data_IF_812703330443
#
_entry.id   IF_812703330443
#
_cell.length_a   1.000
_cell.length_b   1.000
_cell.length_c   1.000
_cell.angle_alpha   90.00
_cell.angle_beta   90.00
_cell.angle_gamma   90.00
#
_symmetry.space_group_name_H-M   'P 1'
#
loop_
_entity.id
_entity.type
_entity.pdbx_description
1 polymer ?
#
# COMPACT_ATOMS: atom_id res chain seq x y z
N UNK A 1 -34.81 -51.02 13.61
CA UNK A 1 -34.46 -49.67 14.35
C UNK A 1 -33.11 -48.94 15.16
N UNK A 2 -33.04 -49.64 15.60
CA UNK A 2 -31.57 -49.46 16.35
C UNK A 2 -30.11 -50.01 15.33
N UNK A 3 -30.26 -50.72 14.50
CA UNK A 3 -29.06 -51.11 13.23
C UNK A 3 -28.85 -50.30 12.28
N UNK A 4 -30.17 -49.22 11.62
CA UNK A 4 -30.29 -48.55 10.87
C UNK A 4 -29.60 -47.01 11.50
N UNK A 5 -29.88 -46.42 12.53
CA UNK A 5 -29.32 -45.48 13.23
C UNK A 5 -27.80 -45.38 13.65
N UNK A 6 -27.16 -46.72 13.81
CA UNK A 6 -25.50 -46.62 13.84
C UNK A 6 -25.03 -46.78 12.53
N UNK A 7 -25.34 -47.14 11.71
CA UNK A 7 -25.49 -47.25 10.27
C UNK A 7 -25.14 -45.57 9.74
N UNK A 8 -26.43 -44.83 9.63
CA UNK A 8 -26.77 -43.29 9.47
C UNK A 8 -25.92 -42.71 10.48
N UNK A 9 -25.54 -42.78 11.63
CA UNK A 9 -24.56 -42.13 12.83
C UNK A 9 -22.85 -42.70 12.29
N UNK A 10 -22.79 -43.50 11.49
CA UNK A 10 -21.29 -43.94 11.05
C UNK A 10 -21.34 -43.45 9.56
N UNK A 11 -22.19 -42.77 8.58
CA UNK A 11 -22.25 -42.16 7.54
C UNK A 11 -22.04 -40.58 7.64
N UNK A 12 -22.64 -40.44 8.82
CA UNK A 12 -22.70 -38.55 9.34
C UNK A 12 -20.73 -38.68 9.49
N UNK A 13 -20.40 -39.50 10.37
CA UNK A 13 -18.91 -39.38 11.10
C UNK A 13 -17.81 -39.44 9.99
N UNK A 14 -18.00 -39.92 9.07
CA UNK A 14 -17.28 -41.08 8.15
C UNK A 14 -16.92 -39.52 6.62
N UNK A 15 -17.79 -38.55 6.81
CA UNK A 15 -17.96 -36.96 5.85
C UNK A 15 -17.51 -36.29 6.52
N UNK A 16 -17.85 -36.27 8.00
CA UNK A 16 -16.49 -34.74 8.51
C UNK A 16 -15.52 -35.21 8.58
N UNK A 17 -14.48 -36.07 8.13
CA UNK A 17 -13.36 -36.21 8.25
C UNK A 17 -12.71 -35.78 7.01
N UNK A 18 -13.40 -35.33 6.01
CA UNK A 18 -12.83 -34.85 4.72
C UNK A 18 -12.67 -33.34 4.04
N UNK A 19 -12.71 -32.83 5.92
CA UNK A 19 -12.40 -31.62 5.12
C UNK A 19 -10.68 -31.09 5.69
N UNK A 20 -10.39 -30.96 4.25
CA UNK A 20 -8.72 -30.76 4.78
C UNK A 20 -8.53 -29.51 4.92
N UNK A 21 -7.04 -29.08 5.64
CA UNK A 21 -7.54 -27.80 5.61
C UNK A 21 -7.90 -26.58 4.44
N UNK A 22 -8.29 -25.93 4.45
CA UNK A 22 -8.89 -24.74 3.51
C UNK A 22 -7.65 -24.22 3.23
N UNK A 23 -6.62 -24.15 2.79
CA UNK A 23 -5.42 -23.53 2.26
C UNK A 23 -6.16 -22.00 2.18
N UNK A 24 -5.98 -21.33 2.60
CA UNK A 24 -6.35 -20.18 2.14
C UNK A 24 -5.31 -19.56 0.93
N UNK A 25 -5.64 -19.56 -0.17
CA UNK A 25 -4.62 -19.20 -0.99
C UNK A 25 -4.91 -18.01 -1.60
N UNK A 26 -4.29 -17.49 -1.94
CA UNK A 26 -3.90 -16.14 -2.39
C UNK A 26 -4.61 -16.30 -4.12
N UNK A 27 -5.00 -15.42 -4.51
CA UNK A 27 -5.30 -15.12 -6.01
C UNK A 27 -3.69 -14.59 -6.70
N UNK A 28 -3.47 -14.89 -7.45
CA UNK A 28 -2.18 -14.15 -8.27
C UNK A 28 -2.07 -13.23 -8.22
N UNK A 29 -3.33 -12.41 -8.85
CA UNK A 29 -3.71 -11.11 -9.08
C UNK A 29 -3.53 -10.03 -7.85
N UNK A 30 -3.68 -11.15 -6.68
CA UNK A 30 -4.04 -10.04 -5.46
C UNK A 30 -2.33 -9.98 -4.95
N UNK A 31 -0.87 -10.65 -5.51
CA UNK A 31 -0.04 -10.23 -4.72
C UNK A 31 0.99 -10.26 -6.18
N UNK A 32 0.42 -9.81 -7.38
CA UNK A 32 1.53 -9.44 -8.12
C UNK A 32 1.10 -7.92 -9.07
N UNK A 33 1.67 -7.00 -9.60
CA UNK A 33 1.34 -6.24 -10.81
C UNK A 33 2.09 -6.97 -12.02
N UNK A 34 1.26 -6.06 -13.23
CA UNK A 34 1.85 -7.03 -14.03
C UNK A 34 2.66 -5.01 -14.68
N UNK A 35 4.13 -5.54 -15.02
CA UNK A 35 5.06 -4.72 -15.24
C UNK A 35 4.52 -3.98 -17.09
N UNK A 36 4.92 -2.54 -17.08
CA UNK A 36 4.07 -1.53 -18.05
C UNK A 36 2.56 -1.43 -17.47
N UNK A 37 1.81 -2.10 -16.68
CA UNK A 37 0.88 -1.84 -16.42
C UNK A 37 0.67 -0.69 -14.85
N UNK A 38 1.13 0.47 -15.50
CA UNK A 38 1.16 1.45 -14.46
C UNK A 38 0.57 2.74 -14.72
N UNK A 39 -0.12 3.60 -13.93
CA UNK A 39 -0.39 5.20 -14.00
C UNK A 39 0.73 6.23 -14.66
N UNK A 40 0.35 6.34 -15.27
CA UNK A 40 1.16 7.76 -16.28
C UNK A 40 0.53 9.03 -15.40
N UNK A 41 2.11 9.66 -14.91
CA UNK A 41 1.61 10.74 -14.21
C UNK A 41 1.87 12.23 -14.97
N UNK A 42 0.63 13.45 -15.15
CA UNK A 42 0.20 14.27 -15.88
C UNK A 42 0.55 15.19 -14.89
N UNK A 43 0.96 16.13 -15.88
CA UNK A 43 1.38 17.52 -15.28
C UNK A 43 0.83 18.98 -16.12
N UNK A 44 0.17 19.74 -15.73
CA UNK A 44 -0.16 21.29 -16.43
C UNK A 44 0.28 22.41 -15.88
N UNK A 45 0.30 23.47 -16.36
CA UNK A 45 0.06 24.64 -16.10
C UNK A 45 -1.02 25.34 -16.63
N UNK A 46 -2.09 25.79 -15.03
CA UNK A 46 -3.37 26.23 -15.76
C UNK A 46 -3.63 27.20 -14.59
N UNK A 47 -4.64 28.20 -14.98
CA UNK A 47 -4.78 29.39 -14.83
C UNK A 47 -6.54 28.82 -14.09
N UNK A 48 -6.21 29.62 -12.73
CA UNK A 48 -8.09 29.03 -11.34
C UNK A 48 -8.82 30.35 -11.50
N UNK A 49 -10.00 30.55 -12.22
CA UNK A 49 -10.53 31.91 -12.52
C UNK A 49 -11.84 31.84 -11.38
N UNK A 50 -12.01 33.40 -11.30
CA UNK A 50 -13.80 33.24 -10.10
C UNK A 50 -13.56 33.33 -9.03
N UNK A 51 -12.53 33.48 -8.62
CA UNK A 51 -11.82 33.39 -7.26
C UNK A 51 -12.30 34.71 -6.40
N UNK A 52 -13.13 34.69 -5.00
CA UNK A 52 -13.44 35.79 -4.31
C UNK A 52 -12.62 36.63 -3.78
N UNK A 53 -11.67 37.52 -4.61
CA UNK A 53 -10.69 37.57 -3.89
C UNK A 53 -9.65 37.03 -3.25
N UNK A 54 -9.47 36.12 -3.51
CA UNK A 54 -8.69 34.91 -2.33
C UNK A 54 -7.75 34.73 -3.63
N UNK A 55 -7.67 35.01 -4.94
CA UNK A 55 -6.29 34.58 -6.25
C UNK A 55 -5.17 34.98 -5.44
N UNK A 56 -4.43 35.23 -6.59
CA UNK A 56 -3.08 35.85 -6.69
C UNK A 56 -2.65 37.53 -6.90
N UNK A 57 -1.94 37.83 -6.09
CA UNK A 57 -1.79 39.06 -5.71
C UNK A 57 -0.60 39.47 -7.20
N UNK A 58 -0.92 40.00 -8.31
CA UNK A 58 -0.33 40.11 -9.45
C UNK A 58 0.68 40.68 -9.57
N UNK A 59 0.92 41.48 -8.26
CA UNK A 59 2.33 42.33 -7.99
C UNK A 59 3.34 41.42 -7.31
N UNK A 60 3.12 40.50 -7.05
CA UNK A 60 4.23 39.54 -6.14
C UNK A 60 4.11 37.99 -6.86
N UNK A 61 2.95 37.99 -7.68
CA UNK A 61 3.17 36.75 -8.71
C UNK A 61 3.42 37.00 -11.05
N UNK A 62 4.44 37.23 -11.30
CA UNK A 62 4.34 37.90 -12.38
C UNK A 62 3.96 36.41 -13.42
N UNK A 63 4.14 35.97 -13.09
CA UNK A 63 3.49 34.66 -14.08
C UNK A 63 2.55 34.34 -14.18
N UNK A 64 1.47 34.20 -12.79
CA UNK A 64 0.50 34.59 -13.63
C UNK A 64 -0.38 35.89 -13.93
N UNK A 65 0.28 36.98 -14.19
CA UNK A 65 0.25 37.92 -15.18
C UNK A 65 0.80 37.66 -16.11
N UNK A 66 1.43 37.41 -16.91
CA UNK A 66 2.09 37.24 -18.15
C UNK A 66 0.84 35.54 -18.10
N UNK A 67 0.03 34.81 -17.67
CA UNK A 67 -0.50 34.07 -17.74
C UNK A 67 -1.76 34.60 -18.57
N UNK A 68 -2.63 35.10 -17.36
CA UNK A 68 -3.03 36.08 -17.96
C UNK A 68 -3.33 36.72 -19.08
N UNK A 69 -1.94 37.77 -19.45
CA UNK A 69 -1.67 38.56 -21.11
C UNK A 69 -1.58 37.18 -21.90
N UNK A 70 -0.97 36.13 -21.72
CA UNK A 70 -1.17 35.37 -22.78
C UNK A 70 -2.28 34.08 -23.29
N UNK A 71 -3.14 34.37 -22.12
CA UNK A 71 -4.40 34.06 -22.52
C UNK A 71 -5.57 34.62 -23.14
N UNK A 72 -5.58 35.96 -22.61
CA UNK A 72 -6.31 37.61 -23.41
C UNK A 72 -5.47 37.30 -24.90
N UNK A 73 -4.38 37.22 -25.08
CA UNK A 73 -3.97 37.54 -26.46
C UNK A 73 -4.21 36.12 -27.50
N UNK A 74 -4.47 35.16 -26.89
CA UNK A 74 -5.00 33.71 -27.65
C UNK A 74 -6.35 34.06 -27.90
N UNK A 75 -6.95 34.83 -27.30
CA UNK A 75 -8.65 34.90 -27.15
C UNK A 75 -8.35 36.66 -28.30
N UNK A 76 -7.61 37.09 -28.63
CA UNK A 76 -7.70 37.95 -29.58
C UNK A 76 -7.90 39.39 -28.61
N UNK A 77 -7.26 39.83 -27.66
CA UNK A 77 -7.41 40.74 -26.65
C UNK A 77 -5.82 41.24 -26.99
N UNK A 78 -5.95 42.66 -27.43
CA UNK A 78 -4.35 43.00 -27.38
C UNK A 78 -4.10 43.93 -25.90
N UNK A 79 -3.29 43.47 -25.39
CA UNK A 79 -2.47 43.19 -24.12
C UNK A 79 -1.02 44.46 -24.03
N UNK A 80 -0.47 44.25 -24.86
CA UNK A 80 0.44 45.31 -25.47
C UNK A 80 0.19 46.63 -25.40
N UNK A 81 -0.71 47.05 -25.05
CA UNK A 81 -1.09 48.83 -25.07
C UNK A 81 -0.48 49.14 -23.38
N UNK A 82 0.28 49.89 -23.61
CA UNK A 82 1.19 50.62 -22.04
C UNK A 82 -0.09 51.10 -21.12
N UNK A 83 -1.23 51.81 -21.80
CA UNK A 83 -2.04 52.09 -20.78
C UNK A 83 -2.85 50.94 -20.11
N UNK A 84 -2.95 49.57 -20.55
CA UNK A 84 -3.93 48.47 -20.28
C UNK A 84 -3.04 47.73 -19.64
N UNK A 85 -2.09 47.40 -20.06
CA UNK A 85 -1.07 46.51 -19.25
C UNK A 85 -1.17 46.66 -17.40
N UNK A 86 -0.97 48.06 -16.94
CA UNK A 86 -1.19 48.69 -15.64
C UNK A 86 -2.73 48.64 -15.20
N UNK A 87 -3.37 48.03 -15.85
CA UNK A 87 -4.60 48.31 -15.50
C UNK A 87 -5.37 46.45 -14.94
N UNK A 88 -4.73 45.88 -15.22
CA UNK A 88 -4.83 44.01 -14.86
C UNK A 88 -4.41 44.18 -13.19
N UNK A 89 -5.48 44.45 -12.38
CA UNK A 89 -5.38 44.28 -11.17
C UNK A 89 -6.26 43.44 -10.58
N UNK A 90 -6.04 42.32 -10.42
CA UNK A 90 -7.42 41.45 -9.95
C UNK A 90 -6.49 40.07 -8.72
N UNK A 91 -7.77 39.93 -7.86
CA UNK A 91 -7.09 38.95 -6.99
C UNK A 91 -8.09 37.62 -7.31
N UNK A 92 -9.24 37.56 -8.38
CA UNK A 92 -9.76 36.75 -8.70
C UNK A 92 -9.58 35.59 -9.32
N UNK A 93 -8.15 35.61 -10.05
CA UNK A 93 -7.31 34.23 -10.48
C UNK A 93 -5.93 33.93 -9.94
N UNK A 94 -5.55 32.73 -10.07
CA UNK A 94 -4.64 31.86 -9.24
C UNK A 94 -4.04 31.19 -10.50
N UNK A 95 -2.67 31.46 -10.61
CA UNK A 95 -1.93 30.13 -11.34
C UNK A 95 -1.95 29.07 -10.23
N UNK A 96 -2.01 27.58 -10.76
CA UNK A 96 -1.99 26.74 -10.49
C UNK A 96 -1.04 25.40 -11.22
N UNK A 97 -0.71 24.66 -10.68
CA UNK A 97 -0.08 23.19 -11.11
C UNK A 97 -1.01 22.23 -10.96
N UNK A 98 -1.52 21.59 -12.36
CA UNK A 98 -2.24 20.75 -12.64
C UNK A 98 -1.93 19.31 -12.70
N UNK A 99 -2.30 18.51 -11.75
CA UNK A 99 -1.36 17.22 -12.09
C UNK A 99 -2.69 15.99 -11.99
N UNK A 100 -2.79 14.74 -12.73
CA UNK A 100 -3.26 13.84 -12.87
C UNK A 100 -2.94 12.53 -13.11
N UNK A 101 -3.58 11.32 -13.09
CA UNK A 101 -2.98 10.17 -13.26
C UNK A 101 -3.72 9.46 -14.63
N UNK A 102 -3.23 8.99 -15.29
CA UNK A 102 -3.31 8.77 -16.59
C UNK A 102 -3.77 7.14 -16.70
N UNK A 103 -4.45 6.17 -16.27
CA UNK A 103 -4.38 5.13 -16.59
C UNK A 103 -3.59 4.27 -17.67
N UNK A 104 -3.17 3.41 -17.60
CA UNK A 104 -2.21 2.74 -19.04
C UNK A 104 -3.30 2.26 -20.29
N UNK A 105 -4.57 2.28 -19.93
CA UNK A 105 -5.52 1.62 -20.94
C UNK A 105 -6.72 2.46 -20.92
N UNK A 106 -6.55 3.77 -20.46
CA UNK A 106 -7.54 5.18 -21.04
C UNK A 106 -7.42 5.37 -22.35
N UNK A 107 -8.70 4.92 -22.71
CA UNK A 107 -9.04 5.34 -24.17
C UNK A 107 -9.72 7.01 -24.17
N UNK A 108 -8.96 7.61 -25.67
CA UNK A 108 -9.43 8.70 -25.89
C UNK A 108 -11.15 9.09 -25.52
N UNK A 109 -11.09 10.40 -24.86
CA UNK A 109 -12.40 10.42 -24.22
C UNK A 109 -12.74 10.31 -22.86
N UNK A 110 -12.07 9.06 -22.33
CA UNK A 110 -11.80 8.85 -20.84
C UNK A 110 -11.89 9.91 -20.13
N UNK A 111 -12.88 9.90 -19.24
CA UNK A 111 -12.35 10.81 -18.12
C UNK A 111 -11.77 10.64 -16.67
N UNK A 112 -10.36 11.49 -16.52
CA UNK A 112 -9.88 10.86 -15.06
C UNK A 112 -10.06 12.57 -14.08
N UNK A 113 -9.63 12.15 -13.03
CA UNK A 113 -9.25 13.28 -11.78
C UNK A 113 -8.37 14.03 -12.04
N UNK A 114 -8.41 15.32 -11.69
CA UNK A 114 -7.28 16.25 -12.09
C UNK A 114 -7.22 17.15 -10.12
N UNK A 115 -5.89 16.83 -9.61
CA UNK A 115 -5.65 17.68 -8.81
C UNK A 115 -5.31 19.06 -9.04
N UNK A 116 -5.71 20.36 -8.04
CA UNK A 116 -5.08 21.19 -8.83
C UNK A 116 -4.53 21.91 -7.34
N UNK A 117 -2.93 22.80 -7.51
CA UNK A 117 -2.41 23.29 -6.08
C UNK A 117 -1.81 24.97 -6.55
N UNK A 118 -2.21 25.73 -5.57
CA UNK A 118 -2.31 27.12 -6.76
C UNK A 118 -0.31 26.85 -6.29
N UNK A 119 0.42 28.20 -7.14
CA UNK A 119 1.67 28.14 -7.53
C UNK A 119 1.93 29.47 -6.57
N UNK A 120 0.83 30.13 -6.84
CA UNK A 120 1.33 31.70 -6.13
C UNK A 120 1.16 32.21 -4.70
N UNK A 121 0.79 33.43 -4.42
CA UNK A 121 0.38 33.18 -3.41
C UNK A 121 -1.22 33.56 -2.73
N UNK A 122 -1.84 33.26 -3.71
CA UNK A 122 -3.36 32.79 -3.70
C UNK A 122 -4.09 32.14 -2.10
N UNK A 123 -4.47 32.90 -1.48
CA UNK A 123 -5.03 32.08 0.03
C UNK A 123 -5.77 31.19 -0.10
N UNK A 124 -7.12 30.79 -1.10
CA UNK A 124 -7.80 29.82 -0.90
C UNK A 124 -8.30 29.70 -3.10
N UNK A 125 -8.41 28.66 -3.39
CA UNK A 125 -8.94 28.50 -4.84
C UNK A 125 -10.54 28.01 -4.73
N UNK A 126 -11.31 28.67 -3.35
CA UNK A 126 -12.67 27.78 -3.48
C UNK A 126 -13.77 28.33 -4.13
N UNK A 127 -14.65 27.65 -4.67
CA UNK A 127 -15.26 28.46 -5.85
C UNK A 127 -14.91 28.48 -7.36
N UNK A 128 -13.49 28.53 -7.14
CA UNK A 128 -13.00 29.08 -8.77
C UNK A 128 -12.64 27.75 -9.67
N UNK A 129 -12.71 28.11 -10.52
CA UNK A 129 -12.97 27.30 -12.05
C UNK A 129 -11.80 27.05 -12.53
N UNK A 130 -11.12 25.98 -12.88
CA UNK A 130 -10.04 25.54 -13.88
C UNK A 130 -10.51 26.05 -15.36
N UNK A 131 -9.64 26.58 -16.01
CA UNK A 131 -9.17 27.21 -17.64
C UNK A 131 -8.79 25.55 -18.08
N UNK A 132 -9.40 25.67 -19.06
CA UNK A 132 -8.62 24.69 -20.55
C UNK A 132 -6.74 24.71 -20.04
N UNK A 133 -6.45 23.41 -19.70
CA UNK A 133 -4.95 23.14 -19.57
C UNK A 133 -4.63 22.03 -19.91
N UNK A 134 -3.60 21.92 -20.97
CA UNK A 134 -3.34 20.93 -21.24
C UNK A 134 -2.59 19.97 -20.06
N UNK A 135 -2.31 19.01 -20.05
CA UNK A 135 -1.57 18.17 -19.25
C UNK A 135 -0.87 17.45 -19.87
N UNK A 136 0.35 17.16 -19.55
CA UNK A 136 1.78 16.67 -20.32
C UNK A 136 2.27 15.59 -19.49
N UNK A 137 2.73 14.45 -20.50
CA UNK A 137 3.51 13.10 -19.71
C UNK A 137 5.05 13.86 -19.92
N UNK A 138 5.93 13.22 -18.84
CA UNK A 138 7.45 14.11 -18.92
C UNK A 138 8.54 13.80 -20.16
N UNK A 139 7.66 13.08 -21.56
CA UNK A 139 7.90 13.22 -23.39
C UNK A 139 7.87 14.60 -23.82
N UNK A 140 6.52 15.24 -23.05
CA UNK A 140 6.18 16.63 -23.48
C UNK A 140 5.07 16.49 -24.07
N UNK A 141 4.70 15.61 -24.22
CA UNK A 141 2.94 15.25 -25.11
C UNK A 141 1.70 15.33 -24.63
N UNK A 142 1.16 16.21 -24.88
CA UNK A 142 -0.31 16.34 -24.12
C UNK A 142 -0.94 15.44 -23.88
N UNK A 143 -1.66 14.59 -23.18
CA UNK A 143 -2.47 13.75 -23.22
C UNK A 143 -3.83 13.72 -22.41
N UNK A 144 -3.87 14.69 -22.28
CA UNK A 144 -5.16 15.02 -21.25
C UNK A 144 -5.47 16.70 -21.56
N UNK A 145 -6.84 16.84 -21.14
CA UNK A 145 -6.53 18.29 -21.50
C UNK A 145 -8.15 18.53 -19.76
N UNK A 146 -7.64 19.16 -18.71
CA UNK A 146 -8.16 19.45 -17.68
C UNK A 146 -8.96 20.89 -17.49
N UNK A 147 -10.67 20.80 -16.99
CA UNK A 147 -11.11 21.59 -16.79
C UNK A 147 -12.49 21.57 -15.67
N UNK A 148 -12.94 22.60 -14.77
CA UNK A 148 -13.71 22.37 -14.32
C UNK A 148 -13.72 23.35 -12.74
N UNK A 149 -14.93 22.81 -12.28
CA UNK A 149 -14.68 23.74 -10.75
C UNK A 149 -13.83 22.93 -9.73
N UNK A 150 -13.12 23.99 -8.97
CA UNK A 150 -12.18 23.42 -8.17
C UNK A 150 -13.07 22.99 -6.96
N UNK A 151 -13.04 21.27 -6.68
CA UNK A 151 -13.91 21.39 -5.10
C UNK A 151 -12.42 21.20 -3.88
N UNK A 152 -11.99 22.20 -2.61
CA UNK A 152 -11.29 22.11 -1.69
C UNK A 152 -11.62 21.45 -0.97
N UNK A 153 -11.06 20.67 0.09
CA UNK A 153 -11.54 20.10 1.07
C UNK A 153 -11.40 20.88 2.59
N UNK A 154 -10.87 21.81 1.99
CA UNK A 154 -11.06 23.67 3.40
C UNK A 154 -12.10 24.12 3.84
N UNK A 155 -12.55 24.00 4.99
CA UNK A 155 -13.30 25.00 5.43
C UNK A 155 -13.02 26.23 5.98
N UNK A 156 -13.39 27.19 5.61
CA UNK A 156 -13.26 28.70 5.97
C UNK A 156 -14.04 29.19 6.69
N UNK A 157 -14.43 29.92 7.75
CA UNK A 157 -15.32 30.88 8.56
C UNK A 157 -14.35 31.79 8.86
N UNK A 158 -14.81 32.82 8.77
CA UNK A 158 -14.60 34.43 8.96
C UNK A 158 -15.90 35.16 9.89
N UNK A 159 -15.72 34.59 11.46
CA UNK A 159 -16.20 35.56 12.33
C UNK A 159 -16.33 37.46 12.34
N UNK A 160 -17.44 38.06 12.87
CA UNK A 160 -17.26 39.73 12.20
C UNK A 160 -16.34 40.13 13.09
N UNK A 161 -15.77 39.47 14.13
CA UNK A 161 -14.81 39.68 15.17
C UNK A 161 -13.13 40.47 14.25
N UNK A 162 -12.99 39.43 12.84
CA UNK A 162 -12.22 39.09 12.17
C UNK A 162 -11.09 37.86 11.87
N UNK A 163 -11.80 37.12 13.39
CA UNK A 163 -10.96 35.90 13.70
C UNK A 163 -11.27 34.85 12.65
N UNK A 164 -10.50 34.80 11.76
CA UNK A 164 -11.09 33.25 10.83
C UNK A 164 -9.86 31.67 11.38
N UNK A 165 -11.09 30.77 10.95
CA UNK A 165 -10.17 29.28 11.23
C UNK A 165 -10.66 28.54 9.82
N UNK A 166 -9.50 28.17 10.11
CA UNK A 166 -9.39 27.38 8.46
C UNK A 166 -9.10 26.02 8.65
N UNK A 167 -9.80 25.51 8.50
CA UNK A 167 -9.84 23.72 8.62
C UNK A 167 -9.13 23.25 7.13
N UNK A 168 -8.08 22.54 6.76
CA UNK A 168 -8.07 21.80 5.95
C UNK A 168 -6.69 22.95 4.90
N UNK A 169 -6.16 22.48 3.49
CA UNK A 169 -5.79 23.23 3.08
C UNK A 169 -6.67 23.70 1.91
N UNK A 170 -6.73 24.84 1.86
CA UNK A 170 -7.81 25.56 0.62
C UNK A 170 -6.92 26.20 -0.28
N UNK A 171 -5.47 26.08 -0.40
CA UNK A 171 -4.89 26.25 -1.88
C UNK A 171 -4.50 24.47 -2.47
N UNK A 172 -4.95 23.93 -2.63
CA UNK A 172 -4.93 22.69 -2.86
C UNK A 172 -6.99 22.16 -3.00
N UNK A 173 -6.85 21.38 -3.99
CA UNK A 173 -8.19 21.04 -4.54
C UNK A 173 -8.14 19.58 -5.80
N UNK A 174 -9.57 19.27 -5.64
CA UNK A 174 -9.98 17.93 -6.62
C UNK A 174 -10.86 18.79 -7.81
N UNK A 175 -10.49 18.14 -8.72
CA UNK A 175 -11.77 18.59 -10.02
C UNK A 175 -12.06 16.83 -10.51
N UNK A 176 -13.05 16.22 -9.90
CA UNK A 176 -13.84 14.83 -10.28
C UNK A 176 -13.94 14.96 -11.60
N UNK A 177 -13.58 13.66 -12.26
CA UNK A 177 -13.61 13.60 -13.66
C UNK A 177 -13.66 14.69 -14.51
N UNK A 178 -12.84 16.22 -14.11
CA UNK A 178 -12.23 17.11 -14.28
C UNK A 178 -11.29 17.18 -15.75
N UNK A 179 -10.58 15.93 -15.98
CA UNK A 179 -10.11 15.84 -17.19
C UNK A 179 -10.02 14.83 -18.46
N UNK A 180 -9.95 14.78 -19.80
CA UNK A 180 -10.51 14.65 -20.90
C UNK A 180 -9.63 14.15 -20.87
N UNK A 181 -9.04 12.67 -21.67
CA UNK A 181 -8.19 11.86 -22.04
C UNK A 181 -8.28 12.19 -23.64
N UNK A 182 -7.07 13.08 -23.72
CA UNK A 182 -7.01 12.92 -25.64
C UNK A 182 -6.17 12.32 -26.18
N UNK A 183 -5.06 11.73 -26.07
CA UNK A 183 -4.29 10.47 -25.99
C UNK A 183 -4.09 9.23 -25.71
N UNK A 184 -3.79 8.12 -25.95
CA UNK A 184 -3.56 7.15 -25.10
C UNK A 184 -2.25 6.88 -25.13
N UNK A 185 -1.85 6.07 -24.14
CA UNK A 185 -0.02 5.94 -24.10
C UNK A 185 0.43 5.00 -25.23
N UNK A 186 -0.13 4.37 -26.04
CA UNK A 186 -0.33 3.47 -26.60
C UNK A 186 0.53 2.03 -26.73
N UNK A 187 0.08 1.45 -25.39
CA UNK A 187 1.06 0.32 -24.78
C UNK A 187 -0.29 -0.85 -25.12
N UNK A 188 0.80 -1.32 -26.37
CA UNK A 188 -0.01 -2.62 -26.71
C UNK A 188 0.28 -4.40 -25.90
N UNK A 189 -0.61 -4.70 -25.50
CA UNK A 189 -0.26 -5.19 -24.63
C UNK A 189 -0.39 -6.63 -25.29
N UNK A 190 -1.07 -6.94 -26.28
CA UNK A 190 -1.61 -8.27 -27.28
C UNK A 190 -0.07 -8.53 -28.18
N UNK A 191 0.62 -7.26 -28.08
CA UNK A 191 1.55 -6.97 -29.35
C UNK A 191 2.74 -7.64 -28.17
N UNK A 192 2.74 -7.78 -26.72
CA UNK A 192 3.97 -8.35 -26.32
C UNK A 192 4.11 -9.61 -26.56
N UNK A 193 5.95 -10.27 -26.77
CA UNK A 193 6.12 -11.95 -26.77
C UNK A 193 6.50 -12.00 -25.41
N UNK A 194 5.83 -11.42 -24.84
CA UNK A 194 6.33 -11.50 -22.86
C UNK A 194 6.19 -10.86 -22.32
N UNK A 195 5.19 -10.69 -21.01
CA UNK A 195 4.52 -10.53 -20.03
C UNK A 195 5.21 -10.66 -18.92
N UNK A 196 5.95 -9.68 -17.93
CA UNK A 196 6.46 -9.88 -16.76
C UNK A 196 5.20 -9.49 -15.60
N UNK A 197 5.07 -10.70 -14.48
CA UNK A 197 4.69 -10.51 -13.62
C UNK A 197 5.43 -10.14 -12.12
N UNK A 198 5.55 -8.80 -11.53
CA UNK A 198 6.23 -8.43 -10.86
C UNK A 198 5.52 -8.39 -9.28
N UNK A 199 6.24 -9.18 -8.29
CA UNK A 199 5.69 -9.82 -6.82
C UNK A 199 5.71 -8.28 -6.43
N UNK A 200 4.56 -8.14 -5.46
CA UNK A 200 4.64 -7.11 -4.42
C UNK A 200 5.38 -6.95 -3.18
N UNK A 201 5.43 -8.22 -2.81
CA UNK A 201 6.42 -8.58 -2.10
C UNK A 201 7.53 -9.94 -2.59
N UNK A 202 8.70 -9.49 -2.90
CA UNK A 202 9.88 -9.73 -3.22
C UNK A 202 10.08 -11.45 -2.50
N UNK A 203 9.83 -12.43 -2.81
CA UNK A 203 10.08 -13.45 -2.07
C UNK A 203 10.36 -14.58 -3.16
N UNK A 204 11.52 -15.56 -2.97
CA UNK A 204 12.19 -16.25 -4.06
C UNK A 204 11.45 -18.01 -4.04
N UNK A 205 10.44 -18.28 -2.71
CA UNK A 205 9.92 -19.35 -2.50
C UNK A 205 8.20 -19.18 -3.09
N UNK A 206 7.58 -18.03 -2.70
CA UNK A 206 6.89 -17.13 -3.72
C UNK A 206 6.60 -17.21 -5.30
N UNK A 207 7.75 -16.80 -6.13
CA UNK A 207 8.28 -16.54 -7.51
C UNK A 207 8.10 -18.00 -8.15
N UNK A 208 9.06 -18.88 -7.23
CA UNK A 208 8.84 -20.04 -7.52
C UNK A 208 7.45 -20.89 -8.06
N UNK A 209 6.47 -20.47 -6.64
CA UNK A 209 5.21 -21.34 -6.35
C UNK A 209 4.16 -20.75 -7.44
N UNK A 210 4.47 -19.13 -7.79
CA UNK A 210 3.59 -19.38 -9.04
C UNK A 210 4.28 -19.48 -10.56
N UNK A 211 5.49 -19.48 -10.93
CA UNK A 211 5.83 -20.11 -11.76
C UNK A 211 5.75 -21.58 -12.08
N UNK A 212 5.29 -22.22 -10.86
CA UNK A 212 4.99 -23.87 -10.98
C UNK A 212 3.41 -23.97 -11.09
N UNK A 213 2.36 -23.08 -10.23
CA UNK A 213 1.44 -23.19 -10.44
C UNK A 213 0.58 -22.64 -12.25
N UNK A 214 1.39 -21.70 -12.89
CA UNK A 214 1.53 -21.24 -13.72
C UNK A 214 1.70 -22.34 -15.19
N UNK A 215 2.53 -23.04 -14.94
CA UNK A 215 3.23 -24.15 -15.10
C UNK A 215 2.51 -25.40 -14.80
N UNK A 216 2.14 -25.66 -14.07
CA UNK A 216 0.96 -26.77 -13.83
C UNK A 216 -0.37 -26.43 -14.94
N UNK A 217 -0.59 -25.69 -14.85
CA UNK A 217 -2.20 -25.07 -15.71
C UNK A 217 -1.32 -25.05 -17.64
N UNK A 218 -0.53 -24.58 -17.67
CA UNK A 218 0.12 -23.84 -18.92
C UNK A 218 1.63 -24.60 -18.90
N UNK A 219 2.10 -25.64 -19.37
CA UNK A 219 3.66 -26.14 -19.65
C UNK A 219 4.49 -25.65 -20.05
N UNK A 220 5.30 -24.64 -19.27
CA UNK A 220 7.05 -24.20 -20.33
C UNK A 220 5.95 -22.42 -20.55
N UNK A 221 5.39 -21.92 -19.82
CA UNK A 221 4.72 -20.69 -19.99
C UNK A 221 5.30 -19.57 -18.98
N UNK A 222 5.78 -19.77 -18.31
CA UNK A 222 6.36 -19.15 -16.80
C UNK A 222 7.72 -19.45 -16.37
N UNK A 223 8.61 -18.87 -16.43
CA UNK A 223 9.56 -18.95 -15.46
C UNK A 223 9.85 -17.43 -14.28
N UNK A 224 10.45 -18.13 -13.38
CA UNK A 224 10.84 -17.26 -12.23
C UNK A 224 12.30 -16.72 -12.44
N UNK A 225 12.50 -15.57 -12.96
CA UNK A 225 13.47 -14.66 -13.26
C UNK A 225 14.77 -14.57 -12.11
N UNK A 226 13.63 -13.69 -10.84
CA UNK A 226 14.38 -13.41 -10.02
C UNK A 226 12.91 -13.37 -8.26
N UNK A 227 13.44 -12.92 -7.28
CA UNK A 227 12.08 -12.86 -5.92
C UNK A 227 11.28 -11.75 -6.71
N UNK A 228 11.27 -11.06 -7.83
CA UNK A 228 10.41 -9.94 -7.95
C UNK A 228 9.62 -10.65 -9.16
N UNK A 229 10.68 -11.11 -9.93
CA UNK A 229 9.74 -11.29 -11.59
C UNK A 229 9.57 -12.58 -11.92
N UNK A 230 8.44 -12.77 -12.10
CA UNK A 230 8.15 -14.30 -12.89
C UNK A 230 7.98 -14.06 -14.69
N UNK A 231 8.60 -14.23 -15.44
CA UNK A 231 8.31 -13.90 -16.84
C UNK A 231 7.61 -15.04 -17.50
N UNK A 232 6.53 -14.35 -18.11
CA UNK A 232 5.47 -15.37 -18.89
C UNK A 232 5.51 -15.11 -20.36
N UNK A 233 4.94 -16.03 -21.14
CA UNK A 233 4.99 -16.47 -22.65
C UNK A 233 3.64 -17.19 -22.70
N UNK A 234 3.24 -15.96 -23.50
CA UNK A 234 1.83 -16.95 -24.11
C UNK A 234 2.07 -17.94 -24.72
N UNK A 235 0.79 -19.16 -24.58
CA UNK A 235 1.20 -20.67 -25.53
C UNK A 235 0.52 -19.96 -27.22
N UNK A 236 1.18 -21.37 -27.65
CA UNK A 236 0.84 -20.54 -29.55
C UNK A 236 -0.37 -20.85 -29.38
N UNK A 237 -1.53 -20.25 -29.76
CA UNK A 237 -3.44 -19.96 -30.23
C UNK A 237 -4.08 -19.18 -29.01
N UNK A 238 -3.32 -18.96 -28.26
CA UNK A 238 -3.81 -17.92 -27.12
C UNK A 238 -3.62 -16.74 -26.79
N UNK A 239 -4.39 -15.46 -26.73
CA UNK A 239 -4.04 -14.40 -27.23
C UNK A 239 -3.16 -13.53 -25.66
N UNK A 240 -2.40 -12.85 -25.36
CA UNK A 240 -2.33 -12.70 -24.28
C UNK A 240 -2.82 -12.17 -22.94
N UNK A 241 -4.23 -10.97 -23.44
CA UNK A 241 -5.32 -10.87 -22.92
C UNK A 241 -5.70 -12.20 -22.24
N UNK A 242 -6.49 -13.15 -22.69
CA UNK A 242 -7.37 -14.49 -22.00
C UNK A 242 -5.94 -15.27 -21.35
N UNK A 243 -4.62 -15.10 -21.52
CA UNK A 243 -3.62 -15.92 -21.17
C UNK A 243 -3.46 -15.05 -19.40
N UNK A 244 -3.37 -13.76 -19.62
CA UNK A 244 -3.26 -13.70 -18.19
C UNK A 244 -4.45 -13.47 -17.33
N UNK A 245 -5.44 -13.49 -18.25
CA UNK A 245 -6.69 -13.09 -17.35
C UNK A 245 -6.74 -14.65 -16.56
N UNK A 246 -6.46 -16.04 -17.50
CA UNK A 246 -6.77 -17.18 -16.73
C UNK A 246 -5.47 -17.43 -15.49
N UNK A 247 -4.41 -16.85 -15.86
CA UNK A 247 -3.51 -16.72 -14.55
C UNK A 247 -3.36 -16.38 -13.20
N UNK A 248 -4.34 -14.79 -13.74
CA UNK A 248 -4.74 -13.90 -12.68
C UNK A 248 -5.52 -14.61 -11.46
N UNK A 249 -6.61 -15.72 -11.96
CA UNK A 249 -7.23 -16.52 -11.46
C UNK A 249 -6.64 -17.62 -10.63
N UNK A 250 -5.72 -17.97 -10.83
CA UNK A 250 -4.93 -19.08 -10.33
C UNK A 250 -4.78 -18.86 -8.80
N UNK A 251 -4.59 -19.83 -7.95
CA UNK A 251 -4.16 -19.75 -6.32
C UNK A 251 -3.12 -20.07 -5.84
N UNK A 252 -2.17 -19.30 -5.23
CA UNK A 252 -0.79 -19.28 -4.69
C UNK A 252 -0.90 -19.30 -3.22
N UNK A 253 0.02 -20.18 -2.38
CA UNK A 253 0.19 -19.93 -1.35
C UNK A 253 1.45 -18.91 -0.92
N UNK A 254 1.41 -17.99 -0.61
CA UNK A 254 2.45 -16.45 -0.72
C UNK A 254 3.11 -16.88 0.53
N UNK A 255 4.22 -17.10 0.13
CA UNK A 255 5.22 -17.28 1.73
C UNK A 255 5.42 -16.04 2.37
N UNK A 256 4.85 -15.38 3.32
CA UNK A 256 4.68 -14.04 4.51
C UNK A 256 6.40 -13.85 5.10
N UNK A 257 6.84 -13.20 4.78
CA UNK A 257 8.48 -12.77 5.56
C UNK A 257 8.01 -13.01 7.19
N UNK A 258 8.83 -13.06 7.94
CA UNK A 258 8.36 -13.07 9.28
C UNK A 258 8.99 -11.87 9.82
N UNK A 259 7.92 -10.35 9.91
CA UNK A 259 7.71 -9.51 10.10
C UNK A 259 6.75 -8.51 11.51
N UNK A 260 7.79 -7.54 12.03
CA UNK A 260 7.28 -7.19 13.35
C UNK A 260 6.93 -5.69 12.81
N UNK A 261 6.13 -4.59 13.21
CA UNK A 261 5.31 -3.47 12.67
C UNK A 261 5.37 -2.75 14.02
N UNK A 262 5.40 -1.48 14.51
CA UNK A 262 5.59 -0.81 15.60
C UNK A 262 5.11 0.65 15.36
N UNK A 263 4.37 1.05 15.51
CA UNK A 263 3.94 1.69 15.81
C UNK A 263 4.32 3.02 17.33
N UNK A 264 5.39 3.66 17.48
CA UNK A 264 5.79 4.09 18.48
C UNK A 264 4.68 5.25 18.61
N UNK A 265 3.96 6.17 17.88
CA UNK A 265 2.69 7.34 18.51
C UNK A 265 1.63 6.29 19.12
N UNK A 266 1.30 5.40 18.56
CA UNK A 266 0.13 4.52 18.97
C UNK A 266 0.09 3.61 19.62
N UNK A 267 1.56 3.24 19.93
CA UNK A 267 2.11 1.94 20.92
C UNK A 267 1.01 0.78 20.24
N UNK A 268 1.17 0.26 19.17
CA UNK A 268 1.02 -0.42 18.32
C UNK A 268 1.67 -1.55 18.13
N UNK A 269 1.96 -2.52 18.14
CA UNK A 269 2.82 -3.60 17.51
C UNK A 269 1.74 -4.89 16.87
N UNK A 270 1.93 -4.94 15.98
CA UNK A 270 1.43 -5.75 14.35
C UNK A 270 2.83 -7.01 14.20
N UNK A 271 2.37 -7.88 14.47
CA UNK A 271 3.34 -9.23 14.43
C UNK A 271 3.01 -10.43 13.78
N UNK A 272 3.42 -10.84 12.82
CA UNK A 272 3.52 -12.46 11.90
C UNK A 272 3.35 -13.49 12.81
N UNK A 273 2.89 -14.87 12.79
CA UNK A 273 2.83 -16.19 13.23
C UNK A 273 4.17 -16.59 13.45
N UNK A 274 4.87 -16.03 12.26
CA UNK A 274 5.93 -17.38 11.89
C UNK A 274 7.63 -16.07 12.94
N UNK A 275 6.86 -15.28 13.35
CA UNK A 275 8.19 -14.58 14.18
C UNK A 275 9.22 -15.25 15.30
N UNK A 276 9.89 -15.51 15.60
CA UNK A 276 10.23 -16.40 16.32
C UNK A 276 11.86 -15.58 17.34
N UNK A 277 12.04 -15.91 18.25
CA UNK A 277 12.96 -15.43 19.41
C UNK A 277 14.07 -16.19 19.52
N UNK A 278 15.01 -16.64 19.15
CA UNK A 278 16.24 -16.98 19.70
C UNK A 278 16.80 -16.65 21.32
N UNK A 279 17.50 -17.91 21.95
CA UNK A 279 17.85 -17.59 22.75
C UNK A 279 18.70 -16.49 23.53
N UNK A 280 17.84 -15.59 24.37
CA UNK A 280 18.42 -14.39 24.45
C UNK A 280 17.45 -14.07 26.22
N UNK A 281 18.52 -12.86 26.84
CA UNK A 281 18.23 -12.65 28.25
C UNK A 281 18.45 -11.22 27.99
N UNK A 282 17.38 -10.55 28.72
CA UNK A 282 16.84 -8.78 28.57
C UNK A 282 16.88 -8.45 30.36
N UNK A 283 17.58 -7.36 30.35
CA UNK A 283 17.32 -6.74 31.38
C UNK A 283 16.87 -5.35 31.49
N UNK A 284 15.74 -5.13 31.82
CA UNK A 284 15.36 -3.27 31.82
C UNK A 284 15.04 -3.02 33.16
N UNK A 285 15.69 -2.30 33.78
CA UNK A 285 15.02 -1.40 35.24
C UNK A 285 15.42 -2.75 36.12
N UNK A 286 14.17 -3.00 36.70
CA UNK A 286 13.85 -3.89 37.40
C UNK A 286 13.25 -5.47 36.84
N UNK A 287 13.39 -5.23 35.84
CA UNK A 287 12.78 -6.81 34.97
C UNK A 287 14.16 -7.40 34.33
N UNK A 288 13.96 -8.96 34.15
CA UNK A 288 14.64 -10.02 33.74
C UNK A 288 14.37 -11.05 33.12
N UNK A 289 14.22 -10.95 31.67
CA UNK A 289 13.55 -12.24 30.73
C UNK A 289 14.89 -12.62 30.10
N UNK A 290 14.04 -13.85 30.50
CA UNK A 290 15.39 -14.85 30.02
C UNK A 290 14.38 -16.10 29.10
N UNK A 291 15.13 -16.46 27.89
CA UNK A 291 14.68 -17.14 26.91
C UNK A 291 15.21 -18.21 27.01
N UNK A 292 15.01 -19.43 27.24
CA UNK A 292 16.01 -20.57 26.91
C UNK A 292 15.28 -21.91 26.36
N UNK A 293 15.78 -22.51 25.07
CA UNK A 293 15.44 -24.20 24.84
C UNK A 293 16.08 -25.06 25.34
N UNK A 294 14.85 -25.92 25.85
CA UNK A 294 15.54 -26.74 26.45
C UNK A 294 14.74 -28.39 25.48
N UNK A 295 15.91 -29.01 24.90
CA UNK A 295 14.95 -30.18 23.99
C UNK A 295 14.68 -31.55 24.89
N UNK A 296 13.26 -31.67 24.42
CA UNK A 296 12.77 -32.71 25.33
C UNK A 296 12.57 -34.21 24.38
N UNK A 297 12.54 -35.19 24.82
CA UNK A 297 13.00 -35.63 23.90
C UNK A 297 11.41 -36.77 24.78
N UNK A 298 10.39 -37.21 23.64
CA UNK A 298 9.17 -37.86 23.87
C UNK A 298 9.72 -39.66 23.36
N UNK A 299 10.02 -40.38 24.35
CA UNK A 299 9.97 -41.60 24.07
C UNK A 299 9.13 -42.49 24.21
N UNK A 300 8.69 -43.35 23.28
CA UNK A 300 7.09 -43.93 23.64
C UNK A 300 7.68 -45.53 24.70
N UNK A 301 6.51 -46.01 24.73
CA UNK A 301 6.18 -46.77 25.82
C UNK A 301 6.86 -47.54 26.11
N UNK A 302 8.07 -48.70 26.51
CA UNK A 302 8.72 -49.78 26.67
C UNK A 302 7.69 -50.91 25.49
N UNK A 303 8.02 -51.44 24.57
CA UNK A 303 7.03 -52.61 23.63
C UNK A 303 6.12 -51.87 23.36
N UNK A 304 6.03 -50.40 22.54
CA UNK A 304 5.27 -49.71 21.78
C UNK A 304 5.99 -49.41 20.36
N UNK A 305 4.84 -49.90 19.49
CA UNK A 305 5.94 -49.13 18.13
C UNK A 305 5.69 -48.00 17.70
N UNK A 306 6.13 -46.91 18.53
CA UNK A 306 6.03 -45.16 18.36
C UNK A 306 7.37 -45.01 17.88
N UNK A 307 7.50 -43.55 17.35
CA UNK A 307 8.99 -43.47 16.64
C UNK A 307 9.59 -42.36 17.76
N UNK A 308 10.86 -42.28 18.42
CA UNK A 308 11.03 -41.31 19.32
C UNK A 308 11.53 -40.21 18.74
N UNK A 309 10.81 -38.88 18.70
CA UNK A 309 10.54 -37.71 18.15
C UNK A 309 10.74 -36.76 19.56
N UNK A 310 12.18 -35.98 18.78
CA UNK A 310 12.63 -34.27 20.13
C UNK A 310 11.69 -33.22 19.67
N UNK A 311 10.78 -33.08 20.40
CA UNK A 311 10.31 -31.73 20.71
C UNK A 311 10.96 -30.67 21.51
N UNK A 312 11.35 -29.33 20.18
CA UNK A 312 11.69 -28.34 21.21
C UNK A 312 11.08 -27.91 22.11
N UNK A 313 10.87 -27.23 22.96
CA UNK A 313 10.26 -26.80 24.63
C UNK A 313 11.28 -25.92 24.93
N UNK A 314 10.44 -24.42 24.70
CA UNK A 314 11.30 -22.67 25.43
C UNK A 314 10.22 -22.80 26.51
N UNK A 315 11.41 -22.26 27.33
CA UNK A 315 10.77 -21.71 28.52
C UNK A 315 11.44 -20.44 28.25
N UNK A 316 10.29 -19.66 28.98
CA UNK A 316 10.78 -17.71 29.05
C UNK A 316 10.65 -18.05 30.48
N UNK A 317 11.43 -17.18 31.32
CA UNK A 317 11.57 -17.11 32.79
C UNK A 317 11.65 -15.20 33.05
N UNK A 318 10.72 -14.78 33.79
CA UNK A 318 10.77 -12.89 34.36
C UNK A 318 10.56 -13.35 35.51
N UNK A 319 11.74 -12.53 36.30
CA UNK A 319 12.17 -12.12 37.65
C UNK A 319 11.94 -10.83 37.85
N UNK A 320 10.81 -10.44 38.59
CA UNK A 320 10.56 -9.28 39.51
C UNK A 320 11.34 -9.12 40.73
N UNK A 321 12.30 -8.71 40.95
CA UNK A 321 13.01 -8.40 42.32
C UNK A 321 11.57 -7.86 43.73
N UNK A 322 9.98 -7.85 43.01
CA UNK A 322 9.54 -7.88 43.91
C UNK A 322 8.18 -8.99 44.07
N UNK A 323 8.65 -9.98 44.05
CA UNK A 323 7.82 -11.11 44.21
C UNK A 323 8.32 -12.51 43.07
N UNK A 324 8.43 -13.60 42.98
CA UNK A 324 9.05 -14.40 42.35
C UNK A 324 7.79 -14.77 41.21
N UNK A 325 7.56 -14.52 40.53
CA UNK A 325 7.01 -15.65 39.09
C UNK A 325 7.44 -15.67 38.24
N UNK A 326 7.84 -16.97 38.60
CA UNK A 326 8.07 -17.95 36.78
C UNK A 326 6.90 -18.23 35.83
N UNK A 327 6.99 -17.88 34.22
CA UNK A 327 6.03 -17.90 33.87
C UNK A 327 7.05 -18.69 33.08
N UNK A 328 6.41 -20.58 32.75
CA UNK A 328 6.90 -21.58 31.37
C UNK A 328 5.96 -21.29 30.63
N UNK A 329 6.34 -20.74 29.50
CA UNK A 329 6.00 -21.16 27.98
C UNK A 329 6.73 -22.00 26.97
N UNK A 330 5.91 -23.08 26.98
CA UNK A 330 6.33 -24.20 26.41
C UNK A 330 6.87 -24.06 24.31
N UNK A 331 7.46 -24.30 23.86
CA UNK A 331 7.69 -24.69 22.45
C UNK A 331 8.38 -23.28 21.86
N UNK A 332 9.08 -23.06 20.71
CA UNK A 332 9.78 -22.41 20.21
C UNK A 332 9.23 -20.80 20.68
N UNK A 333 9.97 -19.91 21.38
CA UNK A 333 9.08 -18.86 21.88
C UNK A 333 8.73 -18.27 21.11
N UNK A 334 7.45 -18.01 19.99
CA UNK A 334 7.01 -17.38 19.33
C UNK A 334 6.93 -16.01 20.17
N UNK A 335 7.13 -14.68 19.65
CA UNK A 335 7.08 -13.50 19.61
C UNK A 335 5.86 -12.99 20.64
N UNK A 336 4.65 -13.58 20.04
CA UNK A 336 3.63 -13.87 20.58
C UNK A 336 2.96 -14.47 22.08
N UNK A 337 4.01 -15.06 22.17
CA UNK A 337 3.83 -15.81 24.09
C UNK A 337 4.73 -14.88 24.52
N UNK A 338 5.93 -14.16 24.25
CA UNK A 338 6.66 -13.23 24.92
C UNK A 338 5.74 -11.66 25.07
N UNK A 339 4.98 -11.22 24.15
CA UNK A 339 4.02 -10.11 23.82
C UNK A 339 2.88 -10.59 24.98
N UNK A 340 2.27 -11.72 24.83
CA UNK A 340 1.23 -11.69 26.03
C UNK A 340 1.41 -12.27 27.13
N UNK A 341 3.08 -12.79 27.61
CA UNK A 341 3.64 -12.81 28.93
C UNK A 341 3.93 -11.28 29.54
N UNK A 342 4.40 -10.28 28.59
CA UNK A 342 4.69 -9.27 28.58
C UNK A 342 3.22 -7.89 28.71
N UNK A 343 2.67 -8.47 28.61
CA UNK A 343 1.10 -7.94 28.64
C UNK A 343 0.92 -8.52 30.08
N UNK A 344 0.39 -9.56 30.59
CA UNK A 344 0.28 -9.92 32.01
C UNK A 344 0.93 -9.43 32.86
N UNK A 345 1.95 -8.80 32.94
CA UNK A 345 3.03 -8.37 34.31
C UNK A 345 2.50 -6.94 33.99
N UNK A 346 1.78 -6.06 33.27
CA UNK A 346 1.34 -4.72 33.00
C UNK A 346 2.37 -3.86 32.46
N UNK A 347 3.40 -4.48 31.67
CA UNK A 347 4.48 -3.86 31.09
C UNK A 347 3.91 -3.06 30.02
N UNK A 348 3.92 -1.28 29.87
CA UNK A 348 3.64 -0.48 29.15
C UNK A 348 3.94 -0.58 27.47
N UNK A 349 3.23 -0.10 26.59
CA UNK A 349 3.49 -0.19 25.35
C UNK A 349 4.50 0.31 25.02
N UNK A 350 5.18 1.32 25.70
CA UNK A 350 6.55 2.04 24.97
C UNK A 350 7.48 1.32 25.60
N UNK A 351 7.71 0.86 26.63
CA UNK A 351 8.63 -0.07 27.54
C UNK A 351 9.03 -1.73 26.66
N UNK A 352 7.97 -2.39 26.24
CA UNK A 352 7.60 -3.21 25.01
C UNK A 352 8.07 -2.80 24.06
N UNK A 353 7.72 -2.18 23.43
CA UNK A 353 8.43 -1.26 21.46
C UNK A 353 10.07 -1.02 22.25
N UNK A 354 10.91 -0.83 23.23
CA UNK A 354 12.11 -0.84 23.70
C UNK A 354 12.74 -1.79 24.16
N UNK A 355 11.98 -3.25 24.40
CA UNK A 355 12.74 -4.72 24.85
C UNK A 355 12.68 -5.09 23.03
N UNK A 356 11.23 -5.07 22.20
CA UNK A 356 11.64 -5.45 21.26
C UNK A 356 12.85 -5.40 20.08
N UNK A 357 12.70 -3.86 20.19
CA UNK A 357 13.93 -3.30 19.51
C UNK A 357 15.71 -4.09 20.07
N UNK A 358 15.48 -3.61 21.53
CA UNK A 358 16.49 -4.20 22.37
C UNK A 358 17.04 -5.73 21.85
N UNK A 359 15.71 -7.11 21.72
CA UNK A 359 15.78 -8.18 21.15
C UNK A 359 16.38 -8.17 19.82
N UNK A 360 15.78 -7.16 18.86
CA UNK A 360 16.15 -7.21 17.55
C UNK A 360 17.56 -6.54 17.35
N UNK A 361 18.26 -5.89 17.85
CA UNK A 361 19.61 -5.31 18.12
C UNK A 361 20.18 -6.30 18.43
N UNK A 362 20.29 -7.62 19.43
CA UNK A 362 21.16 -8.45 19.81
C UNK A 362 21.33 -9.60 19.12
N UNK A 363 20.21 -9.67 17.82
CA UNK A 363 20.05 -10.35 16.63
C UNK A 363 19.29 -11.66 17.13
N UNK A 364 18.47 -11.84 18.34
CA UNK A 364 17.94 -12.42 18.74
C UNK A 364 16.99 -12.73 18.09
N UNK A 365 15.63 -11.73 17.49
CA UNK A 365 15.28 -11.86 16.69
C UNK A 365 14.87 -12.10 15.16
N UNK A 366 14.19 -12.99 14.91
CA UNK A 366 14.29 -13.81 13.42
C UNK A 366 13.53 -12.69 12.64
N UNK A 367 13.19 -11.86 12.70
CA UNK A 367 12.04 -11.05 11.84
C UNK A 367 12.93 -9.60 11.56
N UNK A 368 12.00 -8.78 10.32
CA UNK A 368 12.63 -7.48 10.34
C UNK A 368 11.50 -6.80 10.89
N UNK A 369 12.38 -5.80 11.22
CA UNK A 369 11.17 -4.87 12.16
C UNK A 369 11.22 -3.11 11.26
N UNK A 370 9.78 -3.15 11.28
CA UNK A 370 9.02 -1.64 10.75
C UNK A 370 9.11 -0.98 11.64
N UNK A 371 9.31 0.61 11.99
CA UNK A 371 8.93 1.47 12.82
C UNK A 371 8.23 2.64 12.02
N UNK A 372 6.65 2.83 12.30
CA UNK A 372 6.29 3.86 11.30
C UNK A 372 6.11 5.19 12.41
#
# INVERSE_FOLDING_TARGET
MLRILRLAALAIFGCALIAGPASAGSRIKDIVDIEGVRDNLLVGYGLVVGLNNTGDSLQNAPFTKQAIQSMMERMGVNTHDPTASGLINTKNVAAVMVTAKLPPFAAPGATIDASVSAMGDAKSLLGGTLLMTSLMATDGQTYAVAQGTVQTGAVSATGASGSSITRGVPTAGRIASGAIVERETGFNFDAMPEVRLTLRNADFTTARRIADAINTAYPGTAAAENPTIVALHAPAGLDMVNFVTNVEDLNVEPETPAKVVIDEVDGVVVMGSDVRISQVAIAQGNLTITVTETPRVSQPAPFSQGVTTVVPQSTVKVDEQKGKKLMLVGGGASLQSVVTGLNALGVTPRDMISILQAIAASGALQADIAVM
#
